data_IF_720900966727
#
_entry.id   IF_720900966727
#
_cell.length_a   1.000
_cell.length_b   1.000
_cell.length_c   1.000
_cell.angle_alpha   90.00
_cell.angle_beta   90.00
_cell.angle_gamma   90.00
#
_symmetry.space_group_name_H-M   'P 1'
#
loop_
_entity.id
_entity.type
_entity.pdbx_description
1 polymer ?
#
# COMPACT_ATOMS: atom_id res chain seq x y z
N UNK A 1 6.74 38.34 -33.71
CA UNK A 1 6.32 37.33 -33.47
C UNK A 1 5.99 37.48 -31.84
N UNK A 2 5.01 37.16 -31.49
CA UNK A 2 4.10 38.00 -30.23
C UNK A 2 2.98 36.76 -30.18
N UNK A 3 3.87 35.52 -29.65
CA UNK A 3 2.98 34.93 -28.81
C UNK A 3 3.97 33.71 -27.82
N UNK A 4 3.84 34.84 -26.73
CA UNK A 4 3.98 34.71 -25.45
C UNK A 4 2.88 34.19 -25.02
N UNK A 5 3.23 32.51 -24.77
CA UNK A 5 2.14 31.75 -24.12
C UNK A 5 2.65 31.63 -22.72
N UNK A 6 1.87 32.10 -22.32
CA UNK A 6 2.12 32.05 -20.47
C UNK A 6 1.59 30.81 -19.94
N UNK A 7 1.77 29.96 -19.58
CA UNK A 7 1.39 28.64 -18.70
C UNK A 7 2.02 29.09 -17.46
N UNK A 8 0.53 28.96 -16.53
CA UNK A 8 0.32 29.43 -15.49
C UNK A 8 0.51 28.07 -14.73
N UNK A 9 1.65 27.64 -14.34
CA UNK A 9 1.83 26.77 -13.31
C UNK A 9 1.24 26.89 -11.65
N UNK A 10 0.25 26.80 -11.22
CA UNK A 10 0.43 26.59 -9.61
C UNK A 10 1.71 25.69 -9.24
N UNK A 11 2.03 26.15 -8.79
CA UNK A 11 3.33 25.15 -8.12
C UNK A 11 2.36 24.60 -6.87
N UNK A 12 2.38 23.23 -7.15
CA UNK A 12 2.09 22.13 -5.87
C UNK A 12 2.77 22.48 -4.72
N UNK A 13 2.32 23.18 -3.61
CA UNK A 13 2.65 23.54 -2.33
C UNK A 13 2.41 21.99 -2.04
N UNK A 14 3.23 21.42 -1.74
CA UNK A 14 3.45 20.51 -1.15
C UNK A 14 3.28 20.55 0.38
N UNK A 15 1.88 20.54 0.81
CA UNK A 15 1.73 21.22 2.57
C UNK A 15 1.54 19.56 2.85
N UNK A 16 2.48 19.28 3.95
CA UNK A 16 2.32 18.01 4.67
C UNK A 16 1.20 18.45 5.66
N UNK A 17 -0.07 17.47 5.61
CA UNK A 17 -0.90 17.83 6.86
C UNK A 17 -1.33 16.27 7.44
N UNK A 18 -1.78 16.02 8.28
CA UNK A 18 -2.19 14.94 9.11
C UNK A 18 -3.73 15.32 8.55
N UNK A 19 -4.15 14.33 7.88
CA UNK A 19 -5.52 14.51 7.50
C UNK A 19 -6.59 13.74 8.92
N UNK A 20 -6.30 12.72 8.93
CA UNK A 20 -6.68 11.86 10.38
C UNK A 20 -5.77 11.02 10.43
N UNK A 21 -6.15 10.52 11.92
CA UNK A 21 -5.65 9.46 13.06
C UNK A 21 -6.55 8.89 13.33
N UNK A 22 -7.04 7.88 13.22
CA UNK A 22 -8.05 6.85 13.32
C UNK A 22 -7.88 5.49 14.04
N UNK A 23 -8.38 4.57 15.17
CA UNK A 23 -8.53 3.07 15.52
C UNK A 23 -9.30 2.57 14.08
N UNK A 24 -9.11 2.10 13.56
CA UNK A 24 -9.20 1.24 12.54
C UNK A 24 -10.46 0.23 12.83
N UNK A 25 -9.43 -0.58 14.25
CA UNK A 25 -9.98 -1.55 14.31
C UNK A 25 -9.48 -1.78 16.00
N UNK A 26 -9.67 -3.07 16.93
CA UNK A 26 -9.01 -3.34 17.78
C UNK A 26 -7.81 -3.42 18.09
N UNK A 27 -7.58 -3.76 16.35
CA UNK A 27 -5.73 -4.25 16.78
C UNK A 27 -4.65 -3.14 15.50
N UNK A 28 -5.59 -2.24 15.59
CA UNK A 28 -4.91 -1.23 14.37
C UNK A 28 -5.33 -0.08 13.82
N UNK A 29 -4.42 1.03 14.04
CA UNK A 29 -4.90 2.40 13.91
C UNK A 29 -3.94 2.93 12.56
N UNK A 30 -4.96 3.66 12.05
CA UNK A 30 -4.53 4.46 10.91
C UNK A 30 -4.61 6.25 10.79
N UNK A 31 -3.47 6.56 10.06
CA UNK A 31 -3.02 8.04 9.81
C UNK A 31 -3.12 7.84 8.16
N UNK A 32 -3.93 9.21 8.05
CA UNK A 32 -3.90 9.63 6.83
C UNK A 32 -2.98 10.71 6.80
N UNK A 33 -2.57 11.22 5.30
CA UNK A 33 -1.69 12.57 5.00
C UNK A 33 -2.38 12.97 3.80
N UNK A 34 -2.19 14.29 3.29
CA UNK A 34 -2.59 15.23 2.38
C UNK A 34 -1.40 14.48 1.30
N UNK A 35 -0.15 14.89 1.57
CA UNK A 35 0.82 14.04 0.90
C UNK A 35 1.94 13.36 1.07
N UNK A 36 2.86 12.49 -0.14
CA UNK A 36 3.39 11.39 0.87
C UNK A 36 4.44 12.03 1.40
N UNK A 37 4.54 10.97 2.62
CA UNK A 37 5.30 11.77 3.66
C UNK A 37 7.08 10.72 3.49
N UNK A 38 7.83 11.43 3.71
CA UNK A 38 9.30 10.68 3.84
C UNK A 38 9.80 9.78 4.74
N UNK A 39 9.24 10.48 6.05
CA UNK A 39 9.60 10.25 7.44
C UNK A 39 8.42 9.11 7.95
N UNK A 40 8.83 8.23 8.78
CA UNK A 40 7.73 7.10 9.42
C UNK A 40 7.21 8.16 10.97
N UNK A 41 6.07 8.54 11.05
CA UNK A 41 5.81 9.16 11.91
C UNK A 41 5.90 8.08 13.45
N UNK A 42 6.06 8.89 14.88
CA UNK A 42 6.42 8.30 15.82
C UNK A 42 5.51 8.16 16.73
N UNK A 43 4.64 6.74 17.02
CA UNK A 43 3.59 6.68 17.77
C UNK A 43 4.02 6.13 19.22
N UNK A 44 3.85 7.09 20.29
CA UNK A 44 3.67 6.48 21.65
C UNK A 44 2.13 6.30 22.32
N UNK A 45 2.06 5.24 22.56
CA UNK A 45 0.56 4.91 23.49
C UNK A 45 1.01 5.03 24.93
N UNK A 46 0.10 5.98 25.43
CA UNK A 46 0.16 7.01 26.63
C UNK A 46 -0.65 6.02 27.71
N UNK A 47 -1.92 5.47 27.08
CA UNK A 47 -2.62 4.93 27.98
C UNK A 47 -3.24 3.50 26.95
N UNK A 48 -3.73 2.45 27.51
CA UNK A 48 -3.12 2.09 28.74
C UNK A 48 -1.59 1.72 29.02
N UNK A 49 -1.09 2.08 30.60
CA UNK A 49 0.36 2.40 30.91
C UNK A 49 1.75 1.39 30.50
N UNK A 50 0.74 -0.18 30.32
CA UNK A 50 1.46 -1.42 29.75
C UNK A 50 1.56 -1.22 28.50
N UNK A 51 1.56 -0.43 27.73
CA UNK A 51 1.62 -0.75 26.25
C UNK A 51 2.49 0.33 25.64
N UNK A 52 3.65 1.19 26.94
CA UNK A 52 4.55 1.90 26.65
C UNK A 52 5.93 1.13 27.04
N UNK A 53 6.00 0.07 26.86
CA UNK A 53 7.09 -0.65 25.99
C UNK A 53 7.46 -0.91 24.76
N UNK A 54 9.11 -0.56 24.37
CA UNK A 54 9.20 -0.18 23.25
C UNK A 54 8.81 -0.99 21.93
N UNK A 55 8.09 -2.23 21.23
CA UNK A 55 7.37 -2.70 20.44
C UNK A 55 6.05 -2.77 20.03
N UNK A 56 5.50 -1.96 20.87
CA UNK A 56 3.90 -2.24 20.52
C UNK A 56 3.56 -2.23 19.19
N UNK A 57 3.93 -1.79 18.26
CA UNK A 57 3.13 -1.45 16.83
C UNK A 57 4.27 -1.84 15.93
N UNK A 58 3.78 -2.42 14.36
CA UNK A 58 4.29 -2.76 13.60
C UNK A 58 3.63 -2.06 12.39
N UNK A 59 4.73 -0.32 11.98
CA UNK A 59 4.17 0.32 10.65
C UNK A 59 3.94 -0.30 9.32
N UNK A 60 3.41 0.05 8.57
CA UNK A 60 2.71 -0.13 7.35
C UNK A 60 2.79 0.57 6.30
N UNK A 61 3.57 1.10 5.98
CA UNK A 61 3.47 2.41 4.97
C UNK A 61 2.76 1.92 3.20
N UNK A 62 1.33 2.64 2.99
CA UNK A 62 1.07 2.48 1.64
C UNK A 62 2.10 2.96 0.45
N UNK A 63 1.25 2.46 0.03
CA UNK A 63 1.98 2.76 -1.88
C UNK A 63 2.21 4.00 -2.34
N UNK A 64 1.10 5.10 -2.12
CA UNK A 64 1.30 6.25 -2.71
C UNK A 64 1.99 7.42 -1.34
N UNK A 65 2.44 6.43 -0.12
CA UNK A 65 2.78 7.20 1.46
C UNK A 65 2.07 7.90 2.11
N UNK A 66 0.90 7.82 1.72
CA UNK A 66 -0.18 8.76 2.03
C UNK A 66 -0.39 8.28 3.46
N UNK A 67 -0.78 6.98 3.57
CA UNK A 67 -1.54 6.30 4.44
C UNK A 67 -0.76 5.21 5.14
N UNK A 68 -0.66 5.14 6.48
CA UNK A 68 0.54 4.66 7.25
C UNK A 68 -0.90 3.58 8.75
N UNK A 69 -0.91 2.46 8.44
CA UNK A 69 -1.05 1.68 9.30
C UNK A 69 -0.12 0.56 10.61
N UNK A 70 -0.57 0.96 11.64
CA UNK A 70 0.11 0.99 12.64
C UNK A 70 -0.72 -0.34 13.11
N UNK A 71 -0.40 -1.06 12.88
CA UNK A 71 -0.40 -2.79 13.98
C UNK A 71 -0.20 -2.98 14.80
N UNK A 72 -1.25 -3.07 15.78
CA UNK A 72 -0.54 -3.23 17.38
C UNK A 72 -0.18 -4.68 17.65
N UNK A 73 0.82 -4.82 18.69
CA UNK A 73 1.32 -6.34 18.77
C UNK A 73 0.25 -6.77 19.88
N UNK A 74 0.16 -7.90 19.77
CA UNK A 74 -1.10 -8.35 20.55
C UNK A 74 -1.00 -8.82 21.98
N UNK A 75 -2.08 -7.93 22.91
CA UNK A 75 -2.17 -7.97 23.61
C UNK A 75 -3.64 -7.77 24.44
N UNK A 76 -4.02 -8.61 25.38
CA UNK A 76 -5.60 -8.65 25.60
C UNK A 76 -6.21 -7.41 26.08
N UNK A 77 -5.73 -6.52 26.28
CA UNK A 77 -5.91 -5.07 26.58
C UNK A 77 -6.20 -4.00 25.79
N UNK A 78 -5.73 -4.54 24.48
CA UNK A 78 -6.28 -3.87 23.02
C UNK A 78 -7.94 -3.77 22.62
N UNK A 79 -8.70 -4.84 23.76
CA UNK A 79 -9.98 -4.74 23.45
C UNK A 79 -10.99 -3.90 24.04
N UNK A 80 -9.70 -2.41 24.81
CA UNK A 80 -10.19 -1.21 25.70
C UNK A 80 -11.42 -0.06 24.31
N UNK A 81 -12.20 0.40 24.43
CA UNK A 81 -12.74 1.63 23.91
C UNK A 81 -12.45 2.72 23.50
N UNK A 82 -11.55 2.59 24.51
CA UNK A 82 -10.26 3.96 23.98
C UNK A 82 -8.62 3.76 24.24
N UNK A 83 -7.72 4.45 23.31
CA UNK A 83 -6.61 4.70 23.93
C UNK A 83 -6.23 5.82 23.53
N UNK A 84 -5.42 6.24 24.55
CA UNK A 84 -4.86 7.70 24.07
C UNK A 84 -3.16 7.53 23.87
N UNK A 85 -3.29 8.24 22.65
CA UNK A 85 -1.66 8.16 22.14
C UNK A 85 -0.95 9.39 21.90
N UNK A 86 0.21 9.55 22.09
CA UNK A 86 1.29 11.06 21.91
C UNK A 86 1.89 10.59 20.04
N UNK A 87 1.24 11.35 19.04
CA UNK A 87 1.80 11.29 17.65
C UNK A 87 2.56 12.35 17.05
N UNK A 88 4.05 11.70 16.36
CA UNK A 88 5.14 13.05 16.17
C UNK A 88 5.19 12.31 14.96
N UNK A 89 5.01 13.82 13.59
CA UNK A 89 4.24 13.34 12.99
C UNK A 89 4.97 14.60 11.43
N UNK A 90 5.24 14.19 10.83
CA UNK A 90 6.07 15.45 9.45
C UNK A 90 5.01 16.41 9.04
N UNK A 91 5.29 17.69 9.38
CA UNK A 91 3.96 18.35 8.82
C UNK A 91 4.54 19.82 8.10
N UNK A 92 3.90 20.52 7.97
CA UNK A 92 4.83 21.76 6.74
C UNK A 92 4.08 22.75 7.78
N UNK A 93 4.61 23.85 7.84
CA UNK A 93 4.06 25.07 8.26
C UNK A 93 3.34 26.00 6.99
N UNK A 94 3.03 27.39 7.68
CA UNK A 94 2.11 28.14 6.66
C UNK A 94 3.01 28.72 5.25
N UNK A 95 4.21 28.97 5.88
CA UNK A 95 5.28 29.31 4.87
C UNK A 95 5.45 28.31 3.82
N UNK A 96 5.59 26.94 4.18
CA UNK A 96 6.07 25.41 3.46
C UNK A 96 7.31 25.00 3.96
N UNK A 97 7.33 25.40 5.04
CA UNK A 97 8.91 24.87 5.97
C UNK A 97 8.60 23.53 6.62
N UNK A 98 8.91 22.08 6.35
CA UNK A 98 8.89 21.37 7.22
C UNK A 98 9.49 21.07 8.64
N UNK A 99 8.31 20.45 9.35
CA UNK A 99 8.47 20.81 10.93
C UNK A 99 7.86 19.27 11.67
N UNK A 100 8.13 19.12 12.36
CA UNK A 100 7.43 18.01 13.14
C UNK A 100 7.03 18.60 14.25
N UNK A 101 5.63 17.80 14.13
CA UNK A 101 4.23 18.26 15.04
C UNK A 101 4.00 17.07 16.31
N UNK A 102 3.71 17.27 17.80
CA UNK A 102 3.43 16.05 18.55
C UNK A 102 2.22 16.91 19.14
N UNK A 103 0.99 15.76 18.60
CA UNK A 103 -0.22 15.58 19.31
C UNK A 103 -0.50 14.85 20.22
N UNK A 104 -1.06 15.35 20.89
CA UNK A 104 -1.64 13.61 22.15
C UNK A 104 -3.30 13.64 21.72
N UNK A 105 -3.39 12.30 21.17
CA UNK A 105 -4.94 12.17 21.11
C UNK A 105 -5.64 11.09 21.36
N UNK A 106 -7.01 10.67 21.70
CA UNK A 106 -7.37 9.95 22.51
C UNK A 106 -8.47 9.28 21.16
N UNK A 107 -8.33 7.84 20.80
CA UNK A 107 -8.59 7.81 19.96
C UNK A 107 -9.49 6.24 20.38
N UNK A 108 -11.01 6.13 19.63
CA UNK A 108 -12.13 5.30 20.19
C UNK A 108 -12.22 4.50 19.24
N UNK A 109 -12.34 2.84 19.95
CA UNK A 109 -12.88 2.05 18.86
C UNK A 109 -14.11 2.04 18.41
N UNK A 110 -14.43 2.05 16.87
CA UNK A 110 -14.95 1.87 16.03
C UNK A 110 -16.28 1.04 16.72
N UNK A 111 -17.34 1.62 17.45
CA UNK A 111 -18.81 1.33 17.55
C UNK A 111 -19.02 0.59 16.16
N UNK A 112 -19.11 -0.98 16.77
CA UNK A 112 -19.58 -2.09 16.42
C UNK A 112 -20.99 -1.39 15.75
N UNK A 113 -21.43 -0.89 14.35
CA UNK A 113 -22.18 -0.87 13.61
C UNK A 113 -23.11 -1.67 13.94
N UNK A 114 -24.00 -2.22 14.96
CA UNK A 114 -25.30 -2.54 15.02
C UNK A 114 -25.37 -2.09 13.96
N UNK A 115 -25.97 -3.75 12.84
CA UNK A 115 -26.84 -3.99 11.95
C UNK A 115 -28.19 -3.11 11.89
N UNK A 116 -28.35 -2.24 11.55
CA UNK A 116 -29.82 -1.32 11.98
C UNK A 116 -30.29 -2.29 10.99
N UNK A 117 -30.94 -3.77 10.75
CA UNK A 117 -32.06 -4.28 10.26
C UNK A 117 -32.96 -3.12 10.11
N UNK A 118 -33.19 -2.74 9.04
CA UNK A 118 -34.55 -2.22 8.65
C UNK A 118 -36.00 -2.78 8.41
N UNK A 119 -35.86 -3.29 9.62
CA UNK A 119 -37.61 -4.06 9.45
C UNK A 119 -38.18 -3.20 9.41
N UNK A 120 -39.01 -3.13 8.51
CA UNK A 120 -39.80 -2.58 7.43
C UNK A 120 -41.10 -3.20 7.76
N UNK A 121 -41.41 -3.18 9.41
CA UNK A 121 -42.86 -3.91 9.36
C UNK A 121 -43.88 -3.14 9.74
N UNK A 122 -44.58 -2.84 8.60
CA UNK A 122 -46.37 -2.25 8.81
C UNK A 122 -46.48 -2.78 9.69
N UNK A 123 -47.62 -2.27 10.75
CA UNK A 123 -48.39 -2.60 11.68
C UNK A 123 -49.45 -3.83 10.92
N UNK A 124 -49.35 -5.02 11.31
CA UNK A 124 -50.52 -6.09 11.17
C UNK A 124 -51.06 -6.12 12.52
N UNK A 125 -52.55 -5.54 12.36
CA UNK A 125 -53.73 -5.89 13.78
C UNK A 125 -53.94 -7.16 13.99
N UNK A 126 -53.47 -7.29 15.42
CA UNK A 126 -54.06 -8.72 16.61
C UNK A 126 -55.27 -9.17 16.86
N UNK A 127 -55.66 -10.21 16.54
CA UNK A 127 -56.73 -10.50 17.73
C UNK A 127 -55.90 -11.37 18.64
N UNK A 128 -56.49 -11.39 20.14
CA UNK A 128 -56.17 -11.49 21.36
C UNK A 128 -57.48 -13.06 21.59
N UNK A 129 -56.10 -13.73 21.95
CA UNK A 129 -56.93 -15.15 23.23
C UNK A 129 -55.81 -15.52 24.57
N UNK A 130 -56.10 -15.30 25.44
CA UNK A 130 -55.88 -16.30 26.64
C UNK A 130 -55.17 -17.22 27.19
N UNK A 131 -54.56 -17.16 27.53
CA UNK A 131 -53.94 -17.62 28.60
C UNK A 131 -55.08 -19.02 29.34
N UNK A 132 -53.88 -19.90 29.57
CA UNK A 132 -53.08 -19.94 31.05
C UNK A 132 -51.99 -21.09 31.15
N UNK A 133 -50.99 -20.99 32.04
CA UNK A 133 -49.96 -21.71 32.96
C UNK A 133 -50.50 -22.89 33.26
N UNK A 134 -49.53 -23.78 33.84
CA UNK A 134 -48.28 -23.68 34.77
C UNK A 134 -47.16 -24.30 34.38
N UNK A 135 -45.83 -23.54 34.80
CA UNK A 135 -44.73 -24.22 35.65
C UNK A 135 -44.32 -25.73 35.37
N UNK A 136 -43.17 -26.23 34.98
CA UNK A 136 -42.28 -26.82 35.92
C UNK A 136 -40.44 -26.19 35.92
N UNK A 137 -39.53 -26.62 36.81
CA UNK A 137 -38.55 -26.00 36.73
C UNK A 137 -37.03 -27.05 36.48
N UNK A 138 -35.90 -26.42 35.44
CA UNK A 138 -35.07 -27.07 35.20
C UNK A 138 -34.13 -25.72 35.38
N UNK A 139 -33.14 -25.64 35.91
CA UNK A 139 -31.38 -25.02 35.86
C UNK A 139 -31.12 -25.88 35.27
N UNK A 140 -30.60 -25.29 34.16
CA UNK A 140 -29.52 -25.42 32.95
C UNK A 140 -28.58 -24.10 33.43
N UNK A 141 -27.08 -24.25 33.93
CA UNK A 141 -26.63 -23.39 33.56
C UNK A 141 -25.16 -23.35 32.09
N UNK A 142 -26.18 -23.10 31.34
CA UNK A 142 -25.18 -22.57 30.23
C UNK A 142 -24.52 -21.21 29.71
N UNK A 143 -23.46 -21.20 30.10
CA UNK A 143 -23.09 -20.13 30.27
C UNK A 143 -22.40 -19.64 28.28
N UNK A 144 -23.44 -18.65 28.32
CA UNK A 144 -23.35 -18.32 27.13
C UNK A 144 -22.40 -17.40 26.56
N UNK A 145 -21.31 -17.52 26.62
CA UNK A 145 -20.71 -16.38 26.12
C UNK A 145 -20.21 -16.89 24.48
N UNK A 146 -21.37 -16.76 23.71
CA UNK A 146 -21.12 -16.31 22.63
C UNK A 146 -20.73 -14.92 22.27
N UNK A 147 -19.55 -14.67 22.00
CA UNK A 147 -19.46 -13.26 21.10
C UNK A 147 -19.64 -13.66 20.33
N UNK A 148 -20.20 -13.32 19.46
CA UNK A 148 -20.42 -13.35 17.55
C UNK A 148 -19.34 -12.50 17.28
N UNK A 149 -18.42 -13.69 17.06
CA UNK A 149 -17.01 -13.42 16.04
C UNK A 149 -17.99 -12.86 14.80
N UNK A 150 -17.68 -11.30 14.36
CA UNK A 150 -17.78 -10.57 13.26
C UNK A 150 -16.91 -11.43 12.34
N UNK A 151 -17.42 -12.00 11.24
CA UNK A 151 -16.62 -13.03 10.15
C UNK A 151 -16.07 -12.05 9.27
N UNK A 152 -15.93 -10.88 9.58
CA UNK A 152 -14.86 -9.58 8.83
C UNK A 152 -13.64 -9.17 9.09
N UNK A 153 -13.64 -9.86 10.79
CA UNK A 153 -12.75 -9.25 11.74
C UNK A 153 -11.83 -10.21 12.53
N UNK A 154 -11.82 -11.23 11.61
CA UNK A 154 -10.85 -12.46 12.11
C UNK A 154 -9.76 -12.26 11.93
N UNK A 155 -9.08 -11.34 12.65
CA UNK A 155 -7.51 -10.66 12.14
C UNK A 155 -6.73 -12.08 12.51
N UNK A 156 -7.01 -13.02 12.66
CA UNK A 156 -6.55 -14.45 13.08
C UNK A 156 -6.02 -15.35 11.69
N UNK A 157 -6.96 -14.96 10.51
CA UNK A 157 -6.93 -15.40 9.34
C UNK A 157 -5.84 -14.91 8.88
N UNK A 158 -4.67 -15.48 7.66
CA UNK A 158 -4.04 -14.47 6.93
C UNK A 158 -4.28 -15.07 5.91
N UNK A 159 -4.74 -14.41 5.04
CA UNK A 159 -5.08 -14.77 3.77
C UNK A 159 -5.13 -14.02 2.35
N UNK A 160 -4.08 -14.30 1.69
CA UNK A 160 -3.61 -14.18 0.17
C UNK A 160 -4.57 -13.01 -0.16
N UNK A 161 -4.28 -11.52 -0.24
CA UNK A 161 -5.13 -10.98 -0.77
C UNK A 161 -4.90 -10.34 -2.22
N UNK A 162 -3.38 -10.47 -2.72
CA UNK A 162 -2.99 -10.39 -4.15
C UNK A 162 -1.60 -10.93 -4.41
N UNK A 163 -1.40 -11.25 -5.80
CA UNK A 163 -0.37 -11.52 -6.14
C UNK A 163 -0.71 -9.99 -6.76
N UNK A 164 -0.07 -8.90 -6.47
CA UNK A 164 -0.02 -7.60 -7.50
C UNK A 164 -0.19 -8.31 -8.80
N UNK A 165 -0.86 -7.12 -9.94
CA UNK A 165 -0.44 -7.50 -11.06
C UNK A 165 -0.26 -8.92 -12.44
N UNK A 166 -1.22 -9.93 -11.71
CA UNK A 166 -1.09 -11.23 -12.29
C UNK A 166 -0.91 -11.25 -13.96
N UNK A 167 -1.39 -10.49 -14.64
CA UNK A 167 -2.09 -10.86 -16.27
C UNK A 167 -0.75 -10.36 -17.02
N UNK A 168 0.12 -9.53 -16.96
CA UNK A 168 0.68 -8.97 -18.19
C UNK A 168 2.26 -8.09 -17.04
N UNK A 169 2.63 -9.18 -16.69
CA UNK A 169 4.28 -8.72 -15.62
C UNK A 169 5.01 -8.68 -16.39
N UNK A 170 6.32 -7.77 -17.00
CA UNK A 170 7.32 -7.52 -17.39
C UNK A 170 8.04 -8.51 -16.68
N UNK A 171 9.43 -8.48 -17.15
CA UNK A 171 10.83 -9.37 -16.63
C UNK A 171 11.56 -8.89 -15.58
N UNK A 172 11.22 -6.62 -15.58
CA UNK A 172 11.47 -5.96 -14.04
C UNK A 172 10.65 -5.81 -13.21
N UNK A 173 9.55 -6.41 -13.44
CA UNK A 173 8.19 -5.72 -12.25
C UNK A 173 8.76 -6.74 -11.43
N UNK A 174 8.32 -6.62 -9.96
CA UNK A 174 8.58 -7.20 -8.94
C UNK A 174 7.18 -7.91 -8.07
N UNK A 175 7.27 -9.47 -7.93
CA UNK A 175 5.93 -10.17 -7.68
C UNK A 175 6.17 -10.05 -6.33
N UNK A 176 4.93 -9.46 -5.95
CA UNK A 176 4.83 -9.44 -4.51
C UNK A 176 3.33 -10.67 -3.82
N UNK A 177 4.20 -11.06 -2.93
CA UNK A 177 3.03 -11.77 -1.85
C UNK A 177 1.65 -10.29 -1.29
N UNK A 178 1.01 -10.12 -1.38
CA UNK A 178 0.26 -9.33 -0.17
C UNK A 178 -0.45 -10.13 0.61
N UNK A 179 -0.63 -9.56 2.15
CA UNK A 179 -1.48 -10.27 3.39
C UNK A 179 -2.26 -9.14 3.73
N UNK A 180 -3.31 -9.36 4.48
CA UNK A 180 -4.38 -8.77 5.64
C UNK A 180 -4.18 -7.72 6.46
N UNK A 181 -2.37 -8.92 7.27
CA UNK A 181 -2.19 -8.79 8.26
C UNK A 181 -0.16 -8.77 8.22
N UNK A 182 0.31 -8.38 9.38
CA UNK A 182 2.10 -8.04 8.88
C UNK A 182 2.04 -9.82 9.23
N UNK A 183 3.57 -10.27 8.02
CA UNK A 183 3.76 -11.98 8.67
C UNK A 183 5.13 -11.50 9.42
N UNK A 184 5.04 -12.88 10.74
CA UNK A 184 5.89 -12.70 11.08
C UNK A 184 6.91 -14.03 10.97
N UNK A 185 6.81 -15.06 10.04
CA UNK A 185 7.34 -15.56 9.47
C UNK A 185 6.90 -16.27 8.35
N UNK A 186 7.58 -16.80 7.53
CA UNK A 186 7.34 -17.69 6.15
C UNK A 186 8.10 -18.89 6.37
N UNK A 187 7.73 -19.69 6.20
CA UNK A 187 8.35 -21.79 6.48
C UNK A 187 8.47 -21.64 4.86
N UNK A 188 9.58 -21.19 4.16
CA UNK A 188 10.10 -21.37 2.81
C UNK A 188 9.77 -22.66 1.99
N UNK A 189 10.04 -24.03 2.41
CA UNK A 189 9.95 -25.06 2.50
C UNK A 189 8.53 -25.37 1.97
N UNK A 190 7.49 -24.48 2.72
CA UNK A 190 5.91 -24.96 2.12
C UNK A 190 5.94 -23.91 0.79
N UNK A 191 6.78 -22.76 0.76
CA UNK A 191 6.20 -22.03 -0.88
C UNK A 191 7.53 -22.45 -1.73
N UNK A 192 6.27 -23.09 -2.92
CA UNK A 192 7.10 -23.24 -4.23
C UNK A 192 6.44 -22.60 -5.25
N UNK A 193 7.72 -22.62 -5.30
CA UNK A 193 7.64 -21.32 -7.12
C UNK A 193 8.16 -23.09 -8.26
N UNK A 194 7.26 -22.82 -9.60
CA UNK A 194 7.89 -23.77 -10.72
C UNK A 194 7.31 -22.83 -11.81
N UNK A 195 8.10 -23.27 -13.12
CA UNK A 195 8.32 -22.83 -14.23
C UNK A 195 6.87 -23.85 -14.70
N UNK A 196 6.24 -23.40 -15.67
CA UNK A 196 5.51 -24.01 -16.53
C UNK A 196 5.48 -24.40 -18.09
N UNK A 197 6.06 -25.41 -18.01
CA UNK A 197 6.25 -26.16 -19.34
C UNK A 197 5.43 -26.94 -20.31
N UNK A 198 4.97 -26.73 -21.07
CA UNK A 198 3.50 -27.72 -21.37
C UNK A 198 2.50 -28.15 -20.24
N UNK A 199 2.53 -27.15 -19.69
CA UNK A 199 1.42 -27.28 -17.95
C UNK A 199 1.91 -27.93 -17.44
N UNK A 200 3.06 -28.79 -17.49
CA UNK A 200 3.72 -29.48 -16.19
C UNK A 200 4.99 -28.79 -15.37
N UNK A 201 4.35 -28.57 -14.05
CA UNK A 201 5.43 -27.81 -13.00
C UNK A 201 6.89 -28.14 -13.08
N UNK A 202 8.11 -27.41 -13.36
CA UNK A 202 9.46 -27.67 -13.09
C UNK A 202 10.01 -26.75 -11.53
N UNK A 203 9.67 -27.21 -10.63
CA UNK A 203 10.40 -26.53 -9.58
C UNK A 203 11.46 -25.54 -10.16
N UNK A 204 11.52 -24.36 -9.82
CA UNK A 204 12.53 -23.33 -9.77
C UNK A 204 12.70 -22.74 -8.37
N UNK A 205 13.85 -22.43 -8.28
CA UNK A 205 14.41 -21.80 -6.66
C UNK A 205 14.47 -20.38 -6.82
N UNK A 206 13.34 -19.75 -5.67
CA UNK A 206 13.05 -18.19 -5.52
C UNK A 206 13.83 -17.81 -3.91
N UNK A 207 13.70 -16.51 -3.70
CA UNK A 207 14.06 -15.79 -2.59
C UNK A 207 12.94 -14.94 -1.58
N UNK A 208 12.33 -15.42 -0.53
CA UNK A 208 11.17 -14.89 -0.49
C UNK A 208 11.98 -13.19 0.35
N UNK A 209 11.81 -12.18 0.39
CA UNK A 209 12.40 -11.35 1.49
C UNK A 209 11.57 -10.10 1.86
N UNK A 210 11.26 -10.19 3.26
CA UNK A 210 10.41 -9.17 3.74
C UNK A 210 10.14 -7.61 2.87
N UNK A 211 9.00 -7.07 2.59
CA UNK A 211 9.24 -5.80 2.61
C UNK A 211 9.65 -4.69 3.83
N UNK A 212 10.72 -3.89 3.46
CA UNK A 212 11.28 -3.18 4.77
C UNK A 212 10.38 -1.96 5.54
N UNK A 213 9.27 -2.01 4.49
CA UNK A 213 8.27 -0.68 4.83
C UNK A 213 7.07 -1.53 5.00
N UNK A 214 6.67 -1.86 4.49
CA UNK A 214 5.21 -2.92 4.40
C UNK A 214 5.65 -4.16 5.19
N UNK A 215 5.19 -4.24 6.46
CA UNK A 215 4.93 -5.71 6.90
C UNK A 215 3.85 -6.79 6.10
N UNK A 216 2.88 -5.84 5.98
CA UNK A 216 2.06 -7.43 4.92
C UNK A 216 2.48 -7.67 3.32
N UNK A 217 3.38 -7.24 3.22
CA UNK A 217 3.69 -7.96 1.61
C UNK A 217 5.40 -8.27 2.04
N UNK A 218 5.55 -9.60 0.94
CA UNK A 218 7.03 -10.15 0.50
C UNK A 218 6.99 -9.86 -0.88
N UNK A 219 8.56 -9.67 -1.38
CA UNK A 219 9.16 -10.30 -2.63
C UNK A 219 9.27 -11.67 -2.31
N UNK A 220 8.62 -11.76 -3.76
CA UNK A 220 9.27 -13.54 -4.43
C UNK A 220 10.55 -13.07 -5.49
N UNK A 221 11.64 -13.26 -5.82
CA UNK A 221 12.84 -12.65 -5.66
C UNK A 221 13.28 -14.30 -7.07
N UNK A 222 13.16 -13.86 -8.59
CA UNK A 222 13.72 -14.86 -9.19
C UNK A 222 13.48 -14.13 -10.36
N UNK A 223 14.78 -15.18 -11.16
CA UNK A 223 15.03 -14.78 -12.62
C UNK A 223 13.40 -15.31 -13.74
N UNK A 224 12.91 -14.18 -14.14
CA UNK A 224 11.84 -14.09 -15.01
C UNK A 224 12.65 -14.22 -16.46
N UNK A 225 11.95 -15.22 -17.35
CA UNK A 225 12.01 -15.53 -18.74
C UNK A 225 10.58 -14.66 -19.43
N UNK A 226 10.69 -13.98 -20.33
CA UNK A 226 9.46 -13.74 -21.08
C UNK A 226 8.60 -14.49 -21.96
N UNK A 227 7.62 -14.46 -21.78
CA UNK A 227 6.48 -15.15 -22.58
C UNK A 227 6.38 -16.87 -21.70
N UNK A 228 7.01 -16.51 -20.27
CA UNK A 228 6.61 -17.95 -19.41
C UNK A 228 5.78 -17.69 -18.65
N UNK A 229 4.72 -18.23 -18.06
CA UNK A 229 3.86 -18.68 -17.29
C UNK A 229 4.34 -19.26 -16.00
N UNK A 230 4.43 -18.79 -14.72
CA UNK A 230 5.25 -19.46 -13.52
C UNK A 230 3.64 -19.89 -12.24
N UNK A 231 3.70 -20.62 -11.43
CA UNK A 231 2.90 -20.99 -10.37
C UNK A 231 3.44 -21.35 -9.51
N UNK A 232 2.97 -20.24 -8.09
CA UNK A 232 3.13 -20.02 -7.35
C UNK A 232 2.49 -20.89 -6.22
N UNK A 233 2.88 -22.01 -5.42
CA UNK A 233 2.07 -22.70 -4.57
C UNK A 233 2.38 -22.56 -3.04
N UNK A 234 1.41 -21.73 -2.18
CA UNK A 234 1.13 -21.79 -0.93
C UNK A 234 1.12 -23.11 -0.01
N UNK A 235 1.38 -23.58 0.75
CA UNK A 235 1.00 -24.55 1.49
C UNK A 235 0.34 -24.26 2.58
N UNK A 236 -0.53 -25.14 3.27
CA UNK A 236 -1.13 -24.48 4.53
C UNK A 236 -0.27 -24.58 5.98
N UNK A 237 -0.51 -23.67 6.24
CA UNK A 237 0.68 -23.03 7.42
C UNK A 237 1.68 -22.42 6.97
N UNK A 238 2.27 -22.42 5.93
CA UNK A 238 3.30 -21.96 5.40
C UNK A 238 3.92 -20.44 6.15
N UNK A 239 2.47 -19.85 6.15
CA UNK A 239 3.17 -18.25 6.61
C UNK A 239 2.38 -18.41 7.93
N UNK A 240 2.64 -17.53 9.02
CA UNK A 240 2.24 -17.43 10.41
C UNK A 240 2.31 -15.44 10.70
N UNK A 241 0.72 -15.69 11.13
CA UNK A 241 0.39 -13.65 10.78
C UNK A 241 0.63 -13.49 12.09
N UNK A 242 0.95 -12.05 12.49
CA UNK A 242 1.09 -11.23 13.47
C UNK A 242 0.01 -11.61 14.98
N UNK A 243 -1.11 -12.37 14.24
CA UNK A 243 -2.05 -12.96 15.59
C UNK A 243 -2.39 -14.41 15.43
N UNK A 244 -1.34 -15.06 15.51
CA UNK A 244 -1.05 -16.24 15.33
C UNK A 244 -2.23 -17.12 14.41
N UNK A 245 -2.27 -16.32 13.29
CA UNK A 245 -3.37 -17.33 12.35
C UNK A 245 -2.52 -17.42 11.41
N UNK A 246 -2.61 -18.70 10.62
CA UNK A 246 -1.42 -19.31 9.50
C UNK A 246 -2.74 -18.97 8.48
N UNK A 247 -1.47 -19.00 7.31
CA UNK A 247 -1.88 -19.48 5.86
C UNK A 247 -2.82 -20.49 5.42
N UNK A 248 -4.24 -20.49 4.79
CA UNK A 248 -5.01 -21.38 3.90
C UNK A 248 -3.77 -22.00 2.79
N UNK A 249 -4.47 -22.89 2.40
CA UNK A 249 -3.51 -23.26 0.91
C UNK A 249 -4.05 -22.62 -0.26
N UNK A 250 -2.92 -22.04 -1.06
CA UNK A 250 -3.06 -20.88 -2.02
C UNK A 250 -1.99 -21.39 -3.36
N UNK A 251 -3.00 -21.71 -4.56
CA UNK A 251 -2.23 -21.32 -6.01
C UNK A 251 -2.09 -20.22 -6.73
N UNK A 252 -1.10 -19.66 -7.92
CA UNK A 252 -1.44 -18.53 -8.57
C UNK A 252 -0.52 -18.95 -9.59
N UNK A 253 -1.40 -18.56 -10.86
CA UNK A 253 -0.01 -18.67 -11.87
C UNK A 253 -0.19 -16.93 -12.45
N UNK A 254 1.51 -16.87 -12.21
CA UNK A 254 1.82 -15.77 -13.00
C UNK A 254 2.33 -15.46 -14.73
N UNK A 255 1.76 -15.03 -15.40
CA UNK A 255 1.97 -15.02 -16.88
C UNK A 255 3.17 -13.86 -16.94
N UNK A 256 4.41 -13.78 -17.90
CA UNK A 256 5.22 -12.97 -18.04
C UNK A 256 5.18 -12.44 -19.73
N UNK A 257 4.96 -11.48 -19.85
CA UNK A 257 4.40 -10.94 -21.46
C UNK A 257 6.39 -11.27 -21.90
N UNK A 258 5.38 -12.40 -23.15
CA UNK A 258 6.33 -12.32 -24.37
C UNK A 258 6.99 -11.05 -24.70
N UNK A 259 8.45 -11.02 -25.53
CA UNK A 259 8.69 -10.16 -25.72
C UNK A 259 8.47 -9.47 -27.14
N UNK A 260 6.90 -10.37 -28.07
CA UNK A 260 6.14 -10.16 -28.79
C UNK A 260 5.32 -9.04 -28.89
N UNK A 261 4.79 -8.90 -27.17
CA UNK A 261 3.71 -8.57 -26.69
C UNK A 261 3.90 -6.99 -26.21
N UNK A 262 5.41 -6.93 -26.28
CA UNK A 262 5.93 -5.75 -25.25
C UNK A 262 6.74 -5.18 -26.55
N UNK A 263 6.89 -3.33 -26.27
CA UNK A 263 7.24 -2.62 -27.04
C UNK A 263 8.47 -1.72 -26.92
N UNK A 264 8.96 -1.05 -27.45
CA UNK A 264 10.06 0.20 -26.97
C UNK A 264 9.97 1.01 -27.64
N UNK A 265 10.42 1.74 -26.99
CA UNK A 265 10.91 3.64 -27.54
C UNK A 265 11.84 4.16 -27.41
N UNK A 266 12.47 4.90 -28.51
CA UNK A 266 13.99 5.05 -28.65
C UNK A 266 13.67 6.70 -28.97
N UNK A 267 14.13 7.73 -28.09
CA UNK A 267 14.27 8.90 -28.58
C UNK A 267 15.67 9.30 -28.62
N UNK A 268 15.91 10.08 -29.19
CA UNK A 268 17.29 11.30 -30.00
C UNK A 268 16.97 12.48 -29.18
N UNK A 269 17.80 13.40 -28.75
CA UNK A 269 17.50 14.28 -27.77
C UNK A 269 18.37 15.01 -28.68
N UNK A 270 18.31 16.36 -29.13
CA UNK A 270 19.03 17.24 -29.66
C UNK A 270 18.90 18.48 -28.63
N UNK A 271 20.40 19.16 -28.87
CA UNK A 271 20.27 20.56 -28.39
C UNK A 271 20.04 20.80 -27.14
N UNK A 272 20.02 19.99 -25.53
CA UNK A 272 19.85 20.08 -24.28
C UNK A 272 21.44 20.37 -23.88
N UNK A 273 21.73 20.74 -22.43
CA UNK A 273 22.77 21.55 -21.61
C UNK A 273 23.79 19.90 -21.75
N UNK A 274 24.93 19.60 -21.71
CA UNK A 274 25.72 18.64 -21.08
C UNK A 274 26.39 18.97 -19.75
N UNK A 275 26.23 19.88 -19.21
CA UNK A 275 26.90 20.30 -17.93
C UNK A 275 26.21 19.91 -16.91
N UNK A 276 25.06 19.29 -16.75
CA UNK A 276 24.18 18.87 -16.22
C UNK A 276 23.59 17.84 -15.96
N UNK A 277 23.03 16.91 -15.53
CA UNK A 277 22.34 15.93 -15.55
C UNK A 277 21.02 16.04 -16.18
N UNK A 278 20.57 15.59 -17.33
CA UNK A 278 19.21 15.35 -17.93
C UNK A 278 18.75 14.33 -17.73
N UNK A 279 17.41 14.23 -17.03
CA UNK A 279 16.46 13.02 -16.92
C UNK A 279 15.14 12.70 -17.78
N UNK A 280 14.65 12.46 -18.54
CA UNK A 280 13.75 11.51 -18.74
C UNK A 280 12.96 10.47 -18.24
N UNK A 281 11.71 11.36 -17.84
CA UNK A 281 10.63 10.18 -17.29
C UNK A 281 9.61 9.73 -18.35
N UNK A 282 9.22 8.91 -18.67
CA UNK A 282 8.09 7.88 -18.95
C UNK A 282 7.08 8.14 -18.07
N UNK A 283 5.65 8.73 -18.57
CA UNK A 283 4.66 8.65 -17.70
C UNK A 283 3.50 8.06 -18.88
N UNK A 284 2.61 7.62 -17.64
CA UNK A 284 1.51 7.34 -18.17
C UNK A 284 0.40 8.07 -18.73
N UNK A 285 -0.60 7.78 -18.58
CA UNK A 285 -1.80 8.99 -19.43
C UNK A 285 -2.53 9.32 -18.11
N UNK A 286 -1.88 9.00 -16.88
CA UNK A 286 -2.52 9.78 -15.67
C UNK A 286 -1.01 10.27 -14.83
N UNK A 287 -0.32 10.90 -16.15
CA UNK A 287 0.87 11.25 -15.24
C UNK A 287 1.50 10.60 -14.27
N UNK A 288 1.39 9.40 -13.93
CA UNK A 288 2.39 8.83 -13.37
C UNK A 288 3.50 7.96 -13.85
N UNK A 289 4.88 8.52 -13.17
CA UNK A 289 6.44 8.42 -13.58
C UNK A 289 6.63 6.53 -13.75
N UNK A 290 6.23 6.23 -14.86
CA UNK A 290 6.98 4.28 -15.21
C UNK A 290 8.20 3.96 -15.28
N UNK A 291 8.93 4.79 -15.92
CA UNK A 291 10.53 4.69 -15.84
C UNK A 291 11.53 6.29 -16.35
N UNK A 292 12.53 6.06 -15.63
CA UNK A 292 13.40 7.20 -15.77
C UNK A 292 14.29 6.34 -16.42
N UNK A 293 14.88 7.54 -17.80
CA UNK A 293 16.48 7.23 -18.01
C UNK A 293 16.84 8.60 -18.48
N UNK A 294 18.77 8.34 -18.22
CA UNK A 294 19.49 9.62 -19.05
C UNK A 294 19.64 9.12 -20.82
N UNK A 295 19.89 10.58 -21.15
CA UNK A 295 20.71 10.13 -22.48
C UNK A 295 21.80 9.38 -22.37
N UNK A 296 22.17 8.92 -23.46
CA UNK A 296 23.93 8.41 -23.40
C UNK A 296 24.51 9.47 -24.41
N UNK A 297 25.43 9.32 -24.60
CA UNK A 297 26.86 9.87 -25.24
C UNK A 297 26.47 10.48 -26.16
N UNK A 298 25.37 9.50 -27.23
CA UNK A 298 24.90 10.05 -29.00
C UNK A 298 23.52 10.45 -28.56
N UNK A 299 22.97 11.18 -27.08
CA UNK A 299 21.45 11.90 -26.96
C UNK A 299 20.51 10.61 -26.95
N UNK A 300 20.82 9.70 -26.88
CA UNK A 300 19.58 8.46 -27.05
C UNK A 300 19.68 8.28 -25.91
N UNK A 301 17.97 7.75 -25.42
CA UNK A 301 16.93 7.74 -24.40
C UNK A 301 16.24 6.55 -24.74
N UNK A 302 16.45 5.05 -24.03
CA UNK A 302 15.57 3.91 -24.99
C UNK A 302 15.10 3.47 -23.26
N UNK A 303 13.20 3.25 -23.81
CA UNK A 303 12.25 2.61 -22.88
C UNK A 303 12.49 0.88 -23.59
N UNK A 304 12.62 0.14 -23.06
CA UNK A 304 12.17 -1.21 -23.14
C UNK A 304 10.91 -2.04 -22.20
N UNK A 305 10.42 -3.25 -23.14
CA UNK A 305 9.63 -3.90 -22.10
C UNK A 305 8.39 -3.09 -21.64
N UNK A 306 8.11 -1.75 -22.95
CA UNK A 306 6.79 -1.58 -22.66
C UNK A 306 5.32 -1.77 -23.17
N UNK A 307 4.53 -1.73 -22.06
CA UNK A 307 2.99 -2.76 -22.62
C UNK A 307 2.06 -1.25 -23.31
N UNK A 308 1.24 -1.83 -24.63
CA UNK A 308 0.81 -1.29 -25.70
C UNK A 308 0.05 0.33 -25.15
N UNK A 309 0.25 1.06 -25.51
CA UNK A 309 -0.29 1.86 -24.45
C UNK A 309 -0.34 3.56 -25.47
N UNK A 310 -0.58 4.44 -24.82
CA UNK A 310 -0.05 6.13 -24.84
C UNK A 310 0.54 6.26 -24.19
N UNK A 311 1.94 6.70 -24.08
CA UNK A 311 2.67 7.62 -23.40
C UNK A 311 3.35 8.89 -23.74
N UNK A 312 3.66 9.65 -22.19
CA UNK A 312 4.19 11.11 -22.30
C UNK A 312 5.48 10.90 -22.10
N UNK A 313 6.14 11.81 -22.46
CA UNK A 313 7.42 12.16 -22.08
C UNK A 313 7.44 13.76 -21.31
N UNK A 314 8.23 13.60 -19.98
CA UNK A 314 8.67 14.71 -19.35
C UNK A 314 10.37 14.64 -19.18
N UNK A 315 11.06 16.14 -19.68
CA UNK A 315 12.57 16.11 -19.21
C UNK A 315 12.88 17.45 -18.55
N UNK A 316 13.75 16.89 -17.58
CA UNK A 316 14.27 17.78 -16.79
C UNK A 316 15.78 17.94 -16.51
N UNK A 317 15.92 18.66 -16.56
CA UNK A 317 17.50 19.33 -15.76
C UNK A 317 17.93 19.12 -14.57
N UNK A 318 18.97 18.53 -13.95
CA UNK A 318 18.88 18.64 -12.65
C UNK A 318 20.13 19.14 -12.01
N UNK A 319 20.01 20.39 -11.48
CA UNK A 319 20.97 21.69 -11.38
C UNK A 319 21.89 21.26 -9.98
N UNK A 320 21.01 20.82 -9.24
CA UNK A 320 21.57 20.18 -7.72
C UNK A 320 22.10 19.06 -7.41
N UNK A 321 22.20 18.00 -8.63
CA UNK A 321 22.58 16.45 -8.74
C UNK A 321 22.01 15.72 -7.77
N UNK A 322 20.47 15.98 -6.99
CA UNK A 322 19.69 15.02 -6.66
C UNK A 322 18.82 14.38 -7.09
N UNK A 323 19.26 14.57 -8.15
CA UNK A 323 18.51 13.08 -9.01
C UNK A 323 16.27 13.15 -8.78
N UNK A 324 15.86 14.37 -8.38
CA UNK A 324 14.63 14.78 -8.85
C UNK A 324 14.54 16.00 -8.69
N UNK A 325 13.09 16.11 -9.93
CA UNK A 325 12.74 17.57 -10.22
C UNK A 325 12.69 18.46 -8.77
N UNK A 326 13.66 19.92 -9.11
CA UNK A 326 13.22 20.43 -7.68
C UNK A 326 12.16 22.25 -8.66
N UNK A 327 11.07 22.52 -7.62
CA UNK A 327 10.20 23.53 -7.91
C UNK A 327 10.53 24.70 -7.68
N UNK A 328 11.79 25.18 -7.32
CA UNK A 328 12.50 26.46 -6.70
C UNK A 328 11.58 26.60 -5.31
N UNK A 329 12.20 27.62 -4.97
CA UNK A 329 11.94 28.23 -3.77
C UNK A 329 11.72 29.86 -3.54
N UNK A 330 10.70 30.81 -4.13
CA UNK A 330 10.38 31.97 -4.01
C UNK A 330 11.16 32.79 -3.14
N UNK A 331 11.62 33.88 -3.14
CA UNK A 331 12.57 34.32 -4.47
C UNK A 331 14.32 33.79 -4.21
N UNK A 332 14.50 32.58 -3.72
CA UNK A 332 16.03 32.50 -3.30
C UNK A 332 16.45 31.47 -4.44
N UNK A 333 15.88 30.59 -5.15
CA UNK A 333 16.36 29.67 -6.05
C UNK A 333 14.88 29.41 -7.15
N UNK A 334 15.66 29.55 -8.80
CA UNK A 334 14.47 29.17 -9.43
C UNK A 334 14.33 28.18 -9.60
N UNK A 335 12.95 27.67 -10.38
CA UNK A 335 12.87 26.13 -10.73
C UNK A 335 13.81 25.55 -11.57
N UNK A 336 14.03 23.97 -11.45
CA UNK A 336 14.97 23.57 -12.35
C UNK A 336 14.15 23.59 -13.96
N UNK A 337 15.02 23.93 -14.85
CA UNK A 337 14.63 23.41 -16.22
C UNK A 337 13.31 22.32 -16.68
N UNK A 338 12.32 22.75 -17.13
CA UNK A 338 11.19 21.18 -17.20
C UNK A 338 10.77 21.88 -18.51
N UNK A 339 10.66 20.07 -19.35
CA UNK A 339 9.95 20.41 -20.61
C UNK A 339 8.78 19.15 -20.41
N UNK A 340 7.82 19.26 -20.87
CA UNK A 340 6.79 18.05 -21.66
C UNK A 340 6.61 18.58 -22.90
N UNK A 341 6.51 16.94 -23.21
CA UNK A 341 6.38 16.89 -24.50
C UNK A 341 4.88 16.74 -24.75
N UNK A 342 4.09 17.55 -25.49
CA UNK A 342 2.56 17.82 -25.95
C UNK A 342 2.08 16.65 -26.69
N UNK A 343 2.57 16.03 -27.07
CA UNK A 343 2.29 14.72 -27.61
C UNK A 343 2.45 13.56 -27.09
N UNK A 344 1.61 12.22 -27.09
CA UNK A 344 2.05 10.78 -27.15
C UNK A 344 2.57 10.61 -27.99
N UNK A 345 3.39 9.78 -26.83
CA UNK A 345 4.89 8.30 -28.10
C UNK A 345 3.86 7.22 -28.44
#
# INVERSE_FOLDING_TARGET
PNDLVLLLTRPKTNIIRLERLTRRDSMSLMATFTEPIDTLPQLTILSPDYLTTATSYYPDLSTDRKSLVYWLSPHDSLARDSVVVAFAYPTTDSIGTPINKLDTMTLQAPRAQAAKAKAKTKPRKQPKIAAPQPATDSLTLTSDSTALADPKNDLRAVTILSLDNINKETTRDSLWISYDVPILGIDTTLVQLAKLVDSVPQPISCQLRPDSIRRCRWLVDFAKEPGTTYRLTVDTAAITGLYGGVSAPAQKDLKIASATELGSLAVTLTGYPTESPLYVYLLSSKEEVLATAQPDSAGLVAFTELAPGAYFLKLYVDLNGNGTWDGGVYPATPPEPVRYLPQSV
#
